data_IF_154665900306
#
_entry.id   IF_154665900306
#
_cell.length_a   1.000
_cell.length_b   1.000
_cell.length_c   1.000
_cell.angle_alpha   90.00
_cell.angle_beta   90.00
_cell.angle_gamma   90.00
#
_symmetry.space_group_name_H-M   'P 1'
#
loop_
_entity.id
_entity.type
_entity.pdbx_description
1 polymer ?
#
# COMPACT_ATOMS: atom_id res chain seq x y z
N UNK A 1 -49.45 29.65 -50.57
CA UNK A 1 -48.16 30.29 -50.51
C UNK A 1 -47.84 30.17 -48.76
N UNK A 2 -47.16 29.51 -48.48
CA UNK A 2 -45.71 29.56 -46.99
C UNK A 2 -46.91 29.43 -45.50
N UNK A 3 -47.46 28.29 -45.52
CA UNK A 3 -47.53 27.24 -44.42
C UNK A 3 -46.34 27.68 -42.96
N UNK A 4 -46.33 28.52 -42.07
CA UNK A 4 -45.35 28.37 -41.15
C UNK A 4 -45.25 27.39 -40.34
N UNK A 5 -44.27 26.36 -40.28
CA UNK A 5 -43.68 25.08 -39.17
C UNK A 5 -44.06 25.47 -37.59
N UNK A 6 -44.83 24.36 -37.00
CA UNK A 6 -44.85 23.94 -35.77
C UNK A 6 -44.19 23.69 -35.48
N UNK A 7 -43.27 24.01 -34.25
CA UNK A 7 -42.68 23.81 -33.43
C UNK A 7 -43.08 23.09 -32.05
N UNK A 8 -43.20 21.72 -31.56
CA UNK A 8 -43.37 20.94 -30.52
C UNK A 8 -42.23 21.17 -29.25
N UNK A 9 -42.76 21.92 -28.37
CA UNK A 9 -42.26 21.81 -26.93
C UNK A 9 -40.99 21.22 -26.28
N UNK A 10 -39.71 20.63 -27.26
CA UNK A 10 -38.85 20.42 -27.05
C UNK A 10 -37.96 21.31 -25.55
N UNK A 11 -39.17 20.89 -24.63
CA UNK A 11 -38.62 22.26 -23.21
C UNK A 11 -38.67 21.33 -21.90
N UNK A 12 -39.30 20.20 -21.70
CA UNK A 12 -38.88 19.38 -20.54
C UNK A 12 -37.71 18.28 -20.43
N UNK A 13 -37.11 17.96 -20.95
CA UNK A 13 -36.78 17.09 -21.57
C UNK A 13 -35.42 17.36 -21.01
N UNK A 14 -34.76 18.48 -21.48
CA UNK A 14 -33.46 19.41 -21.39
C UNK A 14 -33.18 19.10 -19.62
N UNK A 15 -34.16 19.71 -18.68
CA UNK A 15 -33.76 20.09 -17.52
C UNK A 15 -33.93 19.13 -17.09
N UNK A 16 -33.98 17.75 -16.83
CA UNK A 16 -34.13 16.96 -16.34
C UNK A 16 -32.70 15.92 -16.25
N UNK A 17 -32.15 15.99 -17.59
CA UNK A 17 -31.14 14.98 -17.56
C UNK A 17 -29.87 15.79 -16.46
N UNK A 18 -29.87 17.24 -16.24
CA UNK A 18 -28.53 17.82 -15.46
C UNK A 18 -28.68 16.90 -14.34
N UNK A 19 -29.64 16.93 -13.86
CA UNK A 19 -30.04 16.66 -11.91
C UNK A 19 -29.64 14.95 -11.79
N UNK A 20 -29.53 14.15 -12.77
CA UNK A 20 -29.54 12.91 -12.60
C UNK A 20 -27.31 13.12 -12.70
N UNK A 21 -26.82 13.73 -13.77
CA UNK A 21 -25.42 14.03 -13.72
C UNK A 21 -24.63 14.55 -12.15
N UNK A 22 -25.16 15.23 -12.13
CA UNK A 22 -24.74 16.03 -10.52
C UNK A 22 -24.67 14.77 -9.38
N UNK A 23 -26.20 13.69 -9.61
CA UNK A 23 -25.99 12.79 -8.27
C UNK A 23 -25.17 12.13 -8.46
N UNK A 24 -24.99 11.17 -9.82
CA UNK A 24 -23.75 10.55 -10.46
C UNK A 24 -22.09 11.30 -10.09
N UNK A 25 -21.91 12.06 -10.12
CA UNK A 25 -20.92 12.89 -9.77
C UNK A 25 -20.33 12.89 -8.18
N UNK A 26 -21.96 13.41 -7.46
CA UNK A 26 -21.44 13.29 -5.95
C UNK A 26 -21.24 11.59 -5.37
N UNK A 27 -22.05 10.64 -5.75
CA UNK A 27 -21.62 9.44 -5.83
C UNK A 27 -20.48 9.00 -5.95
N UNK A 28 -19.65 9.08 -7.17
CA UNK A 28 -18.55 8.43 -8.13
C UNK A 28 -17.23 9.57 -6.34
N UNK A 29 -17.69 10.75 -6.04
CA UNK A 29 -16.18 11.32 -5.15
C UNK A 29 -16.58 10.35 -3.80
N UNK A 30 -17.23 9.82 -3.89
CA UNK A 30 -17.63 8.75 -2.61
C UNK A 30 -16.65 7.89 -2.71
N UNK A 31 -16.45 7.30 -3.73
CA UNK A 31 -16.43 5.69 -4.40
C UNK A 31 -14.61 6.14 -4.75
N UNK A 32 -14.07 7.06 -4.80
CA UNK A 32 -12.83 7.32 -5.13
C UNK A 32 -11.65 7.99 -3.98
N UNK A 33 -12.39 8.60 -2.87
CA UNK A 33 -11.38 8.60 -1.91
C UNK A 33 -10.99 7.74 -1.04
N UNK A 34 -11.31 6.23 -1.73
CA UNK A 34 -10.60 5.10 -0.74
C UNK A 34 -9.94 4.36 -1.23
N UNK A 35 -9.19 4.79 -3.15
CA UNK A 35 -8.25 3.49 -3.46
C UNK A 35 -6.85 4.05 -3.70
N UNK A 36 -6.52 5.13 -3.04
CA UNK A 36 -4.96 5.39 -3.21
C UNK A 36 -3.93 4.59 -1.89
N UNK A 37 -4.87 4.24 -0.92
CA UNK A 37 -4.04 3.32 0.39
C UNK A 37 -3.95 1.85 -0.34
N UNK A 38 -4.74 1.04 -0.68
CA UNK A 38 -4.63 -0.46 -0.87
C UNK A 38 -3.63 -0.27 -2.31
N UNK A 39 -3.51 0.31 -3.14
CA UNK A 39 -2.72 0.76 -4.39
C UNK A 39 -1.37 0.46 -3.99
N UNK A 40 -0.80 1.78 -3.16
CA UNK A 40 0.38 1.92 -2.98
C UNK A 40 0.94 0.55 -1.79
N UNK A 41 0.23 -0.16 -0.77
CA UNK A 41 0.67 -1.19 -0.76
C UNK A 41 0.75 -2.26 -1.43
N UNK A 42 0.55 -2.47 -2.94
CA UNK A 42 0.10 -3.63 -3.57
C UNK A 42 1.70 -3.49 -4.02
N UNK A 43 2.18 -1.91 -4.56
CA UNK A 43 3.83 -1.62 -5.01
C UNK A 43 4.73 -2.97 -4.06
N UNK A 44 4.77 -2.81 -2.89
CA UNK A 44 5.47 -3.14 -1.91
C UNK A 44 5.25 -4.89 -1.69
N UNK A 45 4.22 -5.13 -1.82
CA UNK A 45 3.38 -6.43 -1.27
C UNK A 45 2.53 -7.00 -2.33
N UNK A 46 3.27 -7.58 -3.80
CA UNK A 46 1.82 -7.68 -4.48
C UNK A 46 1.25 -9.28 -4.33
N UNK A 47 1.96 -10.25 -3.82
CA UNK A 47 1.19 -11.60 -3.48
C UNK A 47 0.98 -12.20 -2.23
N UNK A 48 1.46 -12.08 -1.21
CA UNK A 48 1.34 -12.37 0.07
C UNK A 48 1.33 -11.75 1.55
N UNK A 49 -0.01 -11.15 1.53
CA UNK A 49 0.05 -9.92 2.66
C UNK A 49 -0.77 -11.21 3.85
N UNK A 50 0.24 -11.16 4.28
CA UNK A 50 0.07 -11.77 5.86
C UNK A 50 -0.31 -10.52 6.59
N UNK A 51 -1.69 -11.16 7.64
CA UNK A 51 -2.22 -9.80 8.65
C UNK A 51 -1.31 -9.39 9.49
N UNK A 52 -0.05 -9.03 8.88
CA UNK A 52 1.42 -8.67 9.91
C UNK A 52 0.65 -7.50 11.21
N UNK A 53 1.83 -7.76 12.22
CA UNK A 53 1.29 -6.40 12.56
C UNK A 53 1.94 -5.60 12.83
N UNK A 54 1.49 -3.91 12.96
CA UNK A 54 1.81 -2.65 12.91
C UNK A 54 3.23 -2.52 13.94
N UNK A 55 4.79 -2.36 13.54
CA UNK A 55 5.35 -2.32 14.37
C UNK A 55 5.54 -1.00 15.13
N UNK A 56 5.69 -1.49 16.01
CA UNK A 56 5.56 0.00 17.75
C UNK A 56 7.12 0.41 17.38
N UNK A 57 7.37 1.56 17.82
CA UNK A 57 8.53 2.26 18.15
C UNK A 57 9.50 1.63 19.46
N UNK A 58 8.92 0.84 20.60
CA UNK A 58 9.61 -0.28 21.76
C UNK A 58 10.02 -1.12 20.80
N UNK A 59 9.33 -1.82 19.49
CA UNK A 59 9.90 -2.74 18.45
C UNK A 59 10.91 -2.48 17.63
N UNK A 60 10.39 -1.27 17.17
CA UNK A 60 12.34 -0.60 16.15
C UNK A 60 13.04 -0.36 17.02
N UNK A 61 12.84 0.61 17.93
CA UNK A 61 13.95 0.93 19.15
C UNK A 61 15.06 -0.33 19.60
N UNK A 62 14.13 -1.41 20.23
CA UNK A 62 14.86 -2.76 20.01
C UNK A 62 15.57 -3.49 18.99
N UNK A 63 15.28 -3.19 17.91
CA UNK A 63 15.90 -3.67 16.42
C UNK A 63 17.20 -3.20 15.92
N UNK A 64 17.20 -1.49 16.69
CA UNK A 64 18.45 -0.85 16.09
C UNK A 64 19.58 -0.98 17.00
N UNK A 65 19.27 -1.81 18.48
CA UNK A 65 20.10 -2.85 19.03
C UNK A 65 20.81 -3.95 18.71
N UNK A 66 20.19 -4.96 17.42
CA UNK A 66 20.76 -5.64 17.17
C UNK A 66 21.88 -5.79 16.14
N UNK A 67 23.32 -5.86 16.38
CA UNK A 67 24.39 -5.62 15.34
C UNK A 67 23.61 -6.91 13.59
N UNK A 68 24.32 -6.55 12.87
CA UNK A 68 24.66 -7.09 11.96
C UNK A 68 25.17 -8.39 11.94
N UNK A 69 24.91 -9.47 11.33
CA UNK A 69 24.98 -11.24 11.74
C UNK A 69 24.41 -11.50 13.09
N UNK A 70 23.30 -11.05 13.71
CA UNK A 70 22.85 -11.24 14.88
C UNK A 70 21.44 -12.64 14.00
N UNK A 71 20.91 -13.60 14.53
CA UNK A 71 20.20 -14.56 13.88
C UNK A 71 18.97 -13.63 13.75
N UNK A 72 18.03 -14.37 12.67
CA UNK A 72 17.15 -14.03 11.94
C UNK A 72 15.96 -14.32 13.11
N UNK A 73 16.16 -15.72 14.44
CA UNK A 73 15.22 -15.88 14.87
C UNK A 73 14.93 -14.62 16.25
N UNK A 74 16.37 -13.93 16.21
CA UNK A 74 16.05 -13.03 17.19
C UNK A 74 15.44 -11.81 16.98
N UNK A 75 15.85 -11.57 15.50
CA UNK A 75 15.25 -10.17 14.79
C UNK A 75 13.81 -10.76 14.84
N UNK A 76 13.16 -11.80 14.40
CA UNK A 76 11.91 -12.34 14.57
C UNK A 76 10.85 -12.32 15.94
N UNK A 77 12.01 -12.40 16.89
CA UNK A 77 11.54 -12.02 18.45
C UNK A 77 10.77 -11.02 18.43
N UNK A 78 11.66 -9.72 18.19
CA UNK A 78 11.38 -8.51 18.37
C UNK A 78 9.99 -8.34 17.49
N UNK A 79 10.11 -8.27 15.89
CA UNK A 79 9.70 -7.87 15.21
C UNK A 79 8.25 -8.54 15.04
N UNK A 80 7.86 -9.80 15.33
CA UNK A 80 7.19 -10.57 15.10
C UNK A 80 7.29 -11.23 13.89
N UNK A 81 5.80 -11.52 13.17
CA UNK A 81 5.86 -11.85 11.68
C UNK A 81 5.55 -10.73 10.93
N UNK A 82 6.33 -10.36 9.58
CA UNK A 82 6.32 -9.54 8.78
C UNK A 82 5.17 -9.24 7.80
N UNK A 83 4.69 -8.34 7.31
CA UNK A 83 3.64 -7.64 6.49
C UNK A 83 3.43 -8.58 5.62
N UNK A 84 4.51 -8.65 5.07
CA UNK A 84 4.95 -9.26 3.68
C UNK A 84 6.65 -10.42 3.41
N UNK A 85 6.87 -11.11 2.71
CA UNK A 85 7.96 -11.74 2.42
C UNK A 85 8.11 -10.93 1.03
N UNK A 86 9.56 -10.31 0.64
CA UNK A 86 9.60 -9.75 -0.69
C UNK A 86 10.68 -11.22 -1.37
N UNK A 87 10.50 -10.73 -2.46
CA UNK A 87 11.28 -11.98 -3.76
C UNK A 87 12.57 -11.70 -3.22
N UNK A 88 13.10 -12.67 -3.14
CA UNK A 88 14.96 -12.73 -2.93
C UNK A 88 15.62 -12.06 -3.95
N UNK A 89 16.86 -11.13 -2.92
CA UNK A 89 17.61 -10.26 -4.53
C UNK A 89 18.94 -11.63 -4.19
N UNK A 90 19.63 -11.27 -5.66
CA UNK A 90 21.36 -11.76 -5.38
C UNK A 90 22.04 -10.18 -4.95
N UNK A 91 22.34 -10.64 -3.61
CA UNK A 91 22.84 -8.69 -3.74
C UNK A 91 24.90 -9.09 -4.00
N UNK A 92 25.03 -10.46 -3.89
CA UNK A 92 26.10 -10.83 -4.37
C UNK A 92 26.45 -11.83 -4.88
N UNK A 93 27.53 -12.21 -5.56
CA UNK A 93 27.26 -13.94 -6.53
C UNK A 93 27.62 -14.98 -5.56
N UNK A 94 26.18 -15.54 -5.75
CA UNK A 94 25.86 -16.68 -4.70
C UNK A 94 25.63 -16.16 -3.97
N UNK A 95 24.70 -15.67 -2.90
CA UNK A 95 24.28 -15.35 -2.13
C UNK A 95 22.84 -14.71 -2.03
N UNK A 96 21.70 -15.45 -1.95
CA UNK A 96 20.54 -14.77 -1.84
C UNK A 96 19.92 -14.07 -0.44
N UNK A 97 19.74 -12.97 -0.59
CA UNK A 97 19.08 -12.16 0.37
C UNK A 97 17.33 -11.97 0.59
N UNK A 98 17.06 -12.79 1.59
CA UNK A 98 15.53 -12.88 2.02
C UNK A 98 15.19 -11.50 2.57
N UNK A 99 14.10 -11.24 2.64
CA UNK A 99 13.55 -9.36 2.61
C UNK A 99 12.29 -9.96 3.36
N UNK A 100 11.85 -9.15 4.14
CA UNK A 100 10.69 -8.82 4.83
C UNK A 100 10.24 -7.71 5.37
N UNK A 101 9.09 -7.09 4.74
CA UNK A 101 8.57 -6.02 5.11
C UNK A 101 7.59 -6.07 6.43
N UNK A 102 7.80 -4.64 7.37
CA UNK A 102 6.83 -4.31 7.82
C UNK A 102 6.63 -2.74 8.02
N UNK A 103 5.28 -2.62 8.42
CA UNK A 103 4.57 -1.62 8.57
C UNK A 103 4.71 -0.81 10.02
N UNK A 104 5.02 0.36 9.77
CA UNK A 104 5.16 1.45 10.78
C UNK A 104 4.11 1.29 11.44
N UNK A 105 3.81 1.50 12.82
CA UNK A 105 2.72 2.27 13.72
C UNK A 105 2.59 3.50 13.73
N UNK A 106 3.47 4.48 13.94
CA UNK A 106 3.52 5.84 13.65
C UNK A 106 3.43 6.72 12.41
N UNK A 107 4.00 5.57 11.31
CA UNK A 107 4.14 6.12 9.62
C UNK A 107 3.28 4.89 9.50
N UNK A 108 2.66 5.07 8.71
CA UNK A 108 1.74 4.14 8.08
C UNK A 108 2.07 3.81 6.60
N UNK A 109 2.65 4.80 5.90
CA UNK A 109 3.40 5.28 5.01
C UNK A 109 5.06 4.59 4.52
N UNK A 110 5.19 4.45 5.87
CA UNK A 110 7.17 4.19 5.58
C UNK A 110 7.19 3.03 6.11
N UNK A 111 7.97 2.20 5.03
CA UNK A 111 7.89 0.69 5.65
C UNK A 111 9.62 0.35 6.08
N UNK A 112 9.55 -0.43 6.81
CA UNK A 112 10.74 -1.11 7.66
C UNK A 112 11.16 -2.26 6.73
N UNK A 113 12.09 -2.50 5.76
CA UNK A 113 12.65 -3.31 5.14
C UNK A 113 14.06 -4.20 5.60
N UNK A 114 13.52 -5.42 6.35
CA UNK A 114 15.06 -6.17 7.00
C UNK A 114 15.29 -7.35 5.97
N UNK A 115 16.45 -7.25 6.21
CA UNK A 115 17.43 -8.48 4.70
C UNK A 115 18.39 -9.61 5.75
N UNK A 116 18.03 -10.52 5.26
CA UNK A 116 18.35 -11.58 6.05
C UNK A 116 19.60 -12.76 5.19
N UNK A 117 20.51 -12.80 4.91
CA UNK A 117 21.57 -13.97 4.10
C UNK A 117 21.61 -14.90 5.05
N UNK A 118 20.74 -16.03 4.79
CA UNK A 118 20.31 -17.09 5.16
C UNK A 118 19.69 -17.25 6.85
N UNK A 119 20.61 -17.85 7.67
CA UNK A 119 19.55 -17.56 9.18
C UNK A 119 20.30 -15.97 9.91
N UNK A 120 21.35 -15.14 8.89
CA UNK A 120 21.56 -13.79 9.23
C UNK A 120 21.42 -12.68 8.75
N UNK A 121 21.14 -11.94 10.45
CA UNK A 121 20.69 -10.33 10.09
C UNK A 121 21.49 -9.68 9.18
N UNK A 122 21.64 -9.20 7.99
CA UNK A 122 22.29 -8.68 7.57
C UNK A 122 21.87 -6.78 7.48
N UNK A 123 21.21 -6.45 8.01
CA UNK A 123 20.29 -4.96 8.36
C UNK A 123 19.04 -4.49 7.85
N UNK A 124 18.78 -3.53 7.88
CA UNK A 124 17.38 -2.65 7.63
C UNK A 124 17.48 -1.53 6.37
N UNK A 125 16.12 -1.04 5.72
CA UNK A 125 16.39 0.18 5.49
C UNK A 125 14.96 0.36 5.44
N UNK A 126 14.62 1.90 5.76
CA UNK A 126 13.69 2.35 5.65
C UNK A 126 13.12 2.46 3.90
N UNK A 127 11.92 2.56 3.13
CA UNK A 127 11.18 2.88 2.59
C UNK A 127 10.15 4.03 2.56
N UNK A 128 10.32 4.88 1.76
CA UNK A 128 9.23 6.19 2.20
C UNK A 128 8.68 6.32 0.53
N UNK A 129 7.30 6.22 0.62
CA UNK A 129 6.58 5.90 -0.34
C UNK A 129 6.30 7.59 -0.97
#
# INVERSE_FOLDING_TARGET
>A
MHHPPDYPNLMPLLAGGLMFIFVALLIDMRGTLSSTRVDRQSEICPNNVTSGNLLSEEQLARLLTVPERGSKTNVRSILQAPYCELSSLQIRAGVAAEREAYLLAVEPETWLIVLYEGDEYAGFQFRFQ
#
